data_IF_660883644407
#
_entry.id   IF_660883644407
#
_cell.length_a   1.000
_cell.length_b   1.000
_cell.length_c   1.000
_cell.angle_alpha   90.00
_cell.angle_beta   90.00
_cell.angle_gamma   90.00
#
_symmetry.space_group_name_H-M   'P 1'
#
loop_
_entity.id
_entity.type
_entity.pdbx_description
1 polymer ?
#
# COMPACT_ATOMS: atom_id res chain seq x y z
N UNK A 1 -21.80 3.53 -5.33
CA UNK A 1 -21.26 2.00 -4.56
C UNK A 1 -19.98 1.27 -5.38
N UNK A 2 -18.53 1.19 -5.00
CA UNK A 2 -17.51 0.33 -6.03
C UNK A 2 -17.75 -0.80 -5.18
N UNK A 3 -17.92 -1.42 -6.51
CA UNK A 3 -18.31 -3.28 -5.97
C UNK A 3 -16.95 -4.20 -6.65
N UNK A 4 -16.11 -3.03 -7.26
CA UNK A 4 -14.33 -3.52 -7.21
C UNK A 4 -13.95 -3.62 -6.23
N UNK A 5 -13.17 -4.39 -5.56
CA UNK A 5 -11.73 -4.43 -4.36
C UNK A 5 -10.81 -4.47 -4.97
N UNK A 6 -9.82 -3.11 -4.55
CA UNK A 6 -8.09 -3.28 -4.94
C UNK A 6 -7.51 -4.46 -4.25
N UNK A 7 -7.03 -5.42 -5.50
CA UNK A 7 -6.25 -6.38 -5.33
C UNK A 7 -4.59 -6.50 -5.28
N UNK A 8 -3.71 -6.66 -4.63
CA UNK A 8 -2.47 -6.51 -4.38
C UNK A 8 -1.42 -7.85 -4.97
N UNK A 9 -0.61 -8.11 -5.93
CA UNK A 9 -0.13 -9.17 -6.24
C UNK A 9 1.19 -9.06 -5.61
N UNK A 10 1.36 -10.02 -4.60
CA UNK A 10 2.45 -9.88 -3.68
C UNK A 10 3.48 -11.46 -3.84
N UNK A 11 4.54 -11.23 -4.32
CA UNK A 11 5.80 -12.13 -4.63
C UNK A 11 5.98 -12.79 -3.84
N UNK A 12 5.52 -14.39 -4.03
CA UNK A 12 5.23 -15.49 -3.66
C UNK A 12 4.90 -15.71 -2.64
N UNK A 13 3.77 -14.70 -2.35
CA UNK A 13 2.32 -15.05 -1.43
C UNK A 13 1.22 -15.12 -2.15
N UNK A 14 1.16 -14.15 -3.36
CA UNK A 14 -0.27 -14.49 -4.39
C UNK A 14 -0.75 -13.47 -4.49
N UNK A 15 -2.62 -13.30 -4.47
CA UNK A 15 -3.42 -11.92 -3.99
C UNK A 15 -3.48 -12.00 -3.38
N UNK A 16 -3.34 -10.92 -2.21
CA UNK A 16 -4.02 -9.81 -1.31
C UNK A 16 -4.62 -9.29 -1.52
N UNK A 17 -6.04 -9.13 -0.49
CA UNK A 17 -7.23 -7.69 -0.71
C UNK A 17 -6.80 -6.88 -0.10
N UNK A 18 -6.73 -5.69 -0.42
CA UNK A 18 -6.31 -4.80 0.65
C UNK A 18 -6.82 -3.81 1.21
N UNK A 19 -8.00 -4.48 1.65
CA UNK A 19 -9.45 -4.33 2.50
C UNK A 19 -9.24 -5.40 3.63
N UNK A 20 -8.59 -6.38 3.15
CA UNK A 20 -8.22 -7.70 4.12
C UNK A 20 -7.22 -6.79 5.44
N UNK A 21 -6.91 -6.23 6.19
CA UNK A 21 -5.97 -5.34 6.92
C UNK A 21 -5.25 -6.61 7.42
N UNK A 22 -5.85 -7.71 7.80
CA UNK A 22 -5.19 -8.85 9.02
C UNK A 22 -4.30 -8.96 7.93
N UNK A 23 -4.25 -9.28 6.86
CA UNK A 23 -3.14 -9.45 5.78
C UNK A 23 -1.72 -8.93 5.73
N UNK A 24 -2.23 -7.47 5.92
CA UNK A 24 -0.43 -6.55 5.63
C UNK A 24 -0.55 -5.57 6.99
N UNK A 25 0.79 -5.27 7.17
CA UNK A 25 0.78 -4.25 8.51
C UNK A 25 1.41 -3.03 7.79
N UNK A 26 1.30 -1.76 7.67
CA UNK A 26 1.83 -1.00 7.92
C UNK A 26 3.41 -0.46 9.03
N UNK A 27 4.42 -0.84 8.52
CA UNK A 27 5.03 -0.93 9.51
C UNK A 27 6.31 0.28 9.81
N UNK A 28 6.56 1.27 8.48
CA UNK A 28 7.10 2.29 8.78
C UNK A 28 6.44 3.46 7.51
N UNK A 29 7.32 4.68 8.10
CA UNK A 29 7.06 5.56 6.87
C UNK A 29 8.33 6.21 6.40
N UNK A 30 9.20 6.22 5.84
CA UNK A 30 10.04 7.09 5.20
C UNK A 30 9.86 8.14 5.31
N UNK A 31 11.07 9.10 5.49
CA UNK A 31 11.31 10.65 5.17
C UNK A 31 10.65 11.13 3.74
N UNK A 32 11.08 10.19 2.64
CA UNK A 32 10.35 10.56 1.33
C UNK A 32 8.80 10.37 1.11
N UNK A 33 7.93 9.96 2.00
CA UNK A 33 6.92 9.91 2.35
C UNK A 33 6.63 8.45 1.79
N UNK A 34 7.40 7.27 1.46
CA UNK A 34 7.10 6.25 1.08
C UNK A 34 6.51 5.54 2.83
N UNK A 35 5.88 4.68 2.00
CA UNK A 35 4.59 3.31 3.07
C UNK A 35 5.75 2.26 3.10
N UNK A 36 5.91 1.56 3.67
CA UNK A 36 6.73 0.34 4.13
C UNK A 36 5.74 -0.64 4.55
N UNK A 37 5.08 -1.59 4.19
CA UNK A 37 4.72 -3.03 4.73
C UNK A 37 5.07 -3.69 4.71
N UNK A 38 4.14 -5.08 5.49
CA UNK A 38 4.69 -6.33 5.61
C UNK A 38 3.32 -7.02 5.72
N UNK A 39 3.79 -7.74 4.33
CA UNK A 39 2.51 -8.66 3.71
C UNK A 39 2.66 -9.71 4.69
N UNK A 40 1.64 -10.29 5.03
CA UNK A 40 1.76 -11.62 5.69
C UNK A 40 1.30 -12.81 5.03
N UNK A 41 1.57 -14.14 4.75
CA UNK A 41 1.42 -15.50 3.81
C UNK A 41 -0.27 -16.00 4.06
N UNK A 42 -1.01 -16.36 4.14
CA UNK A 42 -2.15 -16.77 4.19
C UNK A 42 -2.06 -17.88 5.46
N UNK A 43 -0.77 -18.86 4.75
CA UNK A 43 -0.42 -20.01 5.39
C UNK A 43 -0.23 -20.10 6.83
N UNK A 44 -0.11 -18.54 7.69
CA UNK A 44 0.70 -18.40 8.79
C UNK A 44 0.51 -19.33 9.60
N UNK A 45 -0.54 -20.51 9.37
CA UNK A 45 -0.60 -21.52 10.24
C UNK A 45 -0.63 -23.07 9.76
N UNK A 46 0.12 -22.98 9.13
CA UNK A 46 0.31 -24.49 8.09
C UNK A 46 1.83 -24.42 7.66
N UNK A 47 2.60 -23.31 7.55
CA UNK A 47 4.05 -23.64 7.28
C UNK A 47 4.37 -22.08 7.79
N UNK A 48 6.15 -22.44 7.94
CA UNK A 48 6.32 -20.78 8.30
C UNK A 48 7.19 -19.96 7.22
N UNK A 49 6.32 -19.56 6.47
CA UNK A 49 6.72 -18.80 5.48
C UNK A 49 6.85 -17.13 5.90
N UNK A 50 8.27 -16.72 5.06
CA UNK A 50 8.50 -15.70 6.18
C UNK A 50 7.70 -14.19 5.31
N UNK A 51 7.68 -12.91 6.34
CA UNK A 51 6.52 -12.10 5.21
C UNK A 51 7.42 -11.49 4.44
N UNK A 52 6.47 -10.84 3.32
CA UNK A 52 7.38 -10.03 2.21
C UNK A 52 7.42 -8.93 2.67
N UNK A 53 8.59 -8.03 2.71
CA UNK A 53 8.41 -6.42 2.84
C UNK A 53 8.13 -5.84 1.66
N UNK A 54 7.65 -4.85 1.58
CA UNK A 54 6.82 -4.10 0.68
C UNK A 54 7.56 -2.67 1.05
N UNK A 55 7.71 -1.87 0.15
CA UNK A 55 8.22 -0.51 -0.03
C UNK A 55 7.44 0.18 -1.11
N UNK A 56 6.50 0.73 -0.84
CA UNK A 56 5.63 1.64 -1.54
C UNK A 56 6.09 2.85 -2.08
N UNK A 57 5.60 3.31 -3.47
CA UNK A 57 6.39 4.17 -4.05
C UNK A 57 5.79 5.72 -3.25
N UNK A 58 6.67 6.77 -3.59
CA UNK A 58 7.33 7.71 -2.64
C UNK A 58 5.67 8.44 -3.08
N UNK A 59 4.69 9.49 -2.52
CA UNK A 59 3.51 10.10 -2.00
C UNK A 59 4.26 11.15 -2.40
N UNK A 60 5.04 11.84 -2.02
CA UNK A 60 5.61 12.98 -1.83
C UNK A 60 6.43 13.23 -3.52
N UNK A 61 6.84 12.68 -4.15
CA UNK A 61 7.60 12.38 -5.41
C UNK A 61 5.95 12.65 -6.64
N UNK A 62 4.90 12.06 -6.09
CA UNK A 62 3.71 11.80 -6.63
C UNK A 62 2.67 13.87 -6.80
N UNK A 63 2.71 13.77 -5.71
CA UNK A 63 2.28 15.24 -4.68
C UNK A 63 3.31 16.49 -5.86
N UNK A 64 4.22 16.46 -5.59
CA UNK A 64 5.55 17.40 -6.89
C UNK A 64 5.06 17.23 -7.77
N UNK A 65 5.23 16.19 -9.00
CA UNK A 65 4.50 16.48 -9.79
C UNK A 65 3.21 17.13 -10.81
N UNK A 66 2.02 16.65 -9.56
CA UNK A 66 1.03 17.15 -9.95
C UNK A 66 1.21 18.92 -9.42
N UNK A 67 1.62 19.20 -8.38
CA UNK A 67 2.23 20.98 -8.13
C UNK A 67 3.22 21.42 -9.39
N UNK A 68 3.88 20.32 -9.88
CA UNK A 68 4.39 20.66 -11.39
C UNK A 68 3.39 21.09 -12.87
N UNK A 69 2.16 20.23 -12.40
CA UNK A 69 1.59 20.57 -13.90
C UNK A 69 0.74 21.39 -13.68
N UNK A 70 0.56 22.09 -12.62
CA UNK A 70 -0.55 23.34 -11.65
C UNK A 70 -1.65 23.01 -11.16
N UNK A 71 -2.03 21.66 -10.68
CA UNK A 71 -2.38 21.52 -10.23
C UNK A 71 -2.23 21.26 -8.56
N UNK A 72 -3.77 21.58 -7.55
CA UNK A 72 -3.82 21.34 -6.22
C UNK A 72 -3.73 20.45 -5.83
N UNK A 73 -2.51 19.87 -5.02
CA UNK A 73 -2.22 19.07 -3.96
C UNK A 73 -3.47 18.66 -2.80
N UNK A 74 -4.07 19.53 -2.36
CA UNK A 74 -5.16 19.36 -1.54
C UNK A 74 -6.18 18.55 -2.61
N UNK A 75 -6.75 18.61 -3.69
CA UNK A 75 -7.60 17.88 -4.22
C UNK A 75 -7.44 16.04 -4.25
N UNK A 76 -6.27 15.87 -3.56
CA UNK A 76 -5.05 14.65 -3.82
C UNK A 76 -5.37 14.64 -2.05
N UNK A 77 -5.85 15.10 -1.40
CA UNK A 77 -5.99 14.80 0.07
C UNK A 77 -6.45 12.86 0.57
N UNK A 78 -7.33 12.42 -0.49
CA UNK A 78 -7.49 11.18 -0.13
C UNK A 78 -6.95 9.88 -0.48
N UNK A 79 -5.69 10.10 -1.09
CA UNK A 79 -4.58 9.10 -1.35
C UNK A 79 -4.14 8.44 -0.46
N UNK A 80 -4.66 9.19 1.11
CA UNK A 80 -3.93 8.74 2.50
C UNK A 80 -5.15 7.70 3.18
N UNK A 81 -6.13 8.02 2.63
CA UNK A 81 -7.44 7.05 3.11
C UNK A 81 -7.97 5.97 1.78
N UNK A 82 -8.07 4.82 2.16
CA UNK A 82 -9.02 3.99 1.43
C UNK A 82 -10.07 2.95 1.93
N UNK A 83 -11.24 4.29 2.45
CA UNK A 83 -12.72 3.74 2.67
C UNK A 83 -13.48 4.51 2.00
#
# INVERSE_FOLDING_TARGET
FRSDEPVFNVPFLGKNHLRAWQDHELIAIQPDGRRMYLFHPWEKNIETVNPYLYTDVTIRSYLDKITARGEDPEDYRSIWYYY
#
